data_IF_298396805938
#
_entry.id   IF_298396805938
#
_cell.length_a   1.000
_cell.length_b   1.000
_cell.length_c   1.000
_cell.angle_alpha   90.00
_cell.angle_beta   90.00
_cell.angle_gamma   90.00
#
_symmetry.space_group_name_H-M   'P 1'
#
loop_
_entity.id
_entity.type
_entity.pdbx_description
1 polymer ?
#
# COMPACT_ATOMS: atom_id res chain seq x y z
N UNK A 1 -4.38 6.40 6.30
CA UNK A 1 -5.27 5.57 5.21
C UNK A 1 -5.62 4.37 6.01
N UNK A 2 -7.00 4.31 5.22
CA UNK A 2 -7.74 2.77 6.16
C UNK A 2 -8.03 2.18 4.88
N UNK A 3 -7.87 0.81 5.00
CA UNK A 3 -8.13 -0.63 4.12
C UNK A 3 -8.80 -1.20 4.79
N UNK A 4 -10.28 -1.51 3.30
CA UNK A 4 -11.19 -2.06 3.76
C UNK A 4 -10.94 -3.71 2.65
N UNK A 5 -11.29 -4.69 2.75
CA UNK A 5 -11.50 -6.05 2.37
C UNK A 5 -12.60 -5.86 1.90
N UNK A 6 -13.38 -6.11 1.19
CA UNK A 6 -14.82 -6.79 0.17
C UNK A 6 -14.41 -7.73 -0.70
N UNK A 7 -15.58 -9.09 -0.54
CA UNK A 7 -16.14 -9.87 -1.59
C UNK A 7 -16.79 -8.75 -2.99
N UNK A 8 -16.14 -8.85 -3.88
CA UNK A 8 -16.71 -7.79 -4.85
C UNK A 8 -16.68 -8.46 -6.06
N UNK A 9 -17.78 -9.81 -6.51
CA UNK A 9 -17.69 -9.91 -7.97
C UNK A 9 -18.00 -9.28 -8.81
N UNK A 10 -16.66 -9.70 -10.26
CA UNK A 10 -16.51 -8.42 -11.02
C UNK A 10 -18.05 -7.46 -11.92
N UNK A 11 -19.48 -7.94 -11.93
CA UNK A 11 -20.74 -7.50 -11.90
C UNK A 11 -20.91 -6.67 -11.09
N UNK A 12 -20.25 -6.87 -10.00
CA UNK A 12 -20.94 -5.44 -8.89
C UNK A 12 -19.98 -4.61 -8.55
N UNK A 13 -18.71 -4.56 -8.98
CA UNK A 13 -17.16 -3.51 -8.67
C UNK A 13 -17.81 -2.42 -9.50
N UNK A 14 -18.73 -2.25 -10.20
CA UNK A 14 -19.43 -1.48 -11.33
C UNK A 14 -20.05 -0.55 -10.07
N UNK A 15 -20.98 -1.11 -9.43
CA UNK A 15 -22.04 -0.31 -8.68
C UNK A 15 -21.24 0.12 -7.25
N UNK A 16 -20.13 0.34 -7.04
CA UNK A 16 -19.39 0.29 -6.03
C UNK A 16 -19.22 1.76 -5.90
N UNK A 17 -19.73 2.76 -5.15
CA UNK A 17 -19.66 3.84 -4.67
C UNK A 17 -18.17 4.28 -4.39
N UNK A 18 -17.42 5.04 -5.28
CA UNK A 18 -16.55 5.60 -5.03
C UNK A 18 -15.59 6.72 -6.07
N UNK A 19 -14.36 7.41 -5.74
CA UNK A 19 -14.07 8.91 -6.38
C UNK A 19 -13.19 7.69 -7.65
N UNK A 20 -12.50 6.49 -7.62
CA UNK A 20 -11.92 5.89 -8.23
C UNK A 20 -12.43 4.30 -8.51
N UNK A 21 -12.27 4.01 -9.16
CA UNK A 21 -12.18 2.82 -9.31
C UNK A 21 -11.28 2.10 -10.71
N UNK A 22 -9.96 1.52 -10.03
CA UNK A 22 -8.96 0.59 -10.57
C UNK A 22 -9.30 -0.70 -10.09
N UNK A 23 -9.30 -1.60 -11.96
CA UNK A 23 -9.60 -2.45 -12.57
C UNK A 23 -8.07 -2.93 -12.82
N UNK A 24 -7.95 -4.41 -12.60
CA UNK A 24 -6.69 -4.85 -12.73
C UNK A 24 -6.74 -5.80 -14.10
N UNK A 25 -6.11 -5.81 -15.02
CA UNK A 25 -6.12 -6.57 -16.29
C UNK A 25 -5.11 -7.36 -16.59
N UNK A 26 -4.98 -8.67 -16.35
CA UNK A 26 -3.88 -9.84 -16.76
C UNK A 26 -3.92 -9.69 -17.76
N UNK A 27 -2.71 -10.30 -18.26
CA UNK A 27 -2.31 -10.49 -19.95
C UNK A 27 -2.59 -12.21 -19.80
N UNK A 28 -3.06 -12.87 -21.11
CA UNK A 28 -3.84 -14.17 -21.12
C UNK A 28 -4.67 -14.82 -20.94
N UNK A 29 -5.79 -13.66 -20.42
CA UNK A 29 -7.17 -14.19 -20.06
C UNK A 29 -8.57 -13.23 -21.19
N UNK A 30 -7.37 -12.97 -22.16
CA UNK A 30 -7.72 -12.47 -23.42
C UNK A 30 -8.79 -13.25 -23.95
N UNK A 31 -9.11 -14.99 -23.53
CA UNK A 31 -9.36 -15.91 -24.57
C UNK A 31 -11.12 -16.21 -24.46
N UNK A 32 -10.86 -16.38 -22.74
CA UNK A 32 -13.14 -16.29 -22.22
C UNK A 32 -12.68 -15.65 -20.93
N UNK A 33 -12.60 -15.74 -20.11
CA UNK A 33 -12.90 -15.26 -18.78
C UNK A 33 -12.80 -13.97 -18.09
N UNK A 34 -12.09 -12.93 -18.75
CA UNK A 34 -12.45 -11.47 -18.32
C UNK A 34 -13.11 -10.92 -19.07
N UNK A 35 -13.36 -11.49 -20.01
CA UNK A 35 -14.87 -10.89 -21.09
C UNK A 35 -16.28 -11.51 -20.71
N UNK A 36 -16.16 -13.05 -19.76
CA UNK A 36 -17.30 -13.23 -19.11
C UNK A 36 -17.77 -12.48 -17.99
N UNK A 37 -17.78 -11.50 -17.59
CA UNK A 37 -18.18 -10.50 -16.95
C UNK A 37 -18.83 -9.33 -17.26
N UNK A 38 -19.99 -9.59 -17.05
CA UNK A 38 -21.06 -8.97 -17.55
C UNK A 38 -21.17 -7.35 -17.28
N UNK A 39 -20.48 -6.97 -16.15
CA UNK A 39 -20.26 -5.84 -15.99
C UNK A 39 -19.56 -4.51 -16.88
N UNK A 40 -20.35 -3.40 -16.85
CA UNK A 40 -19.97 -1.89 -17.80
C UNK A 40 -18.41 -2.30 -17.88
N UNK A 41 -17.91 -2.63 -16.78
CA UNK A 41 -16.10 -2.04 -16.80
C UNK A 41 -15.01 -3.08 -17.75
N UNK A 42 -15.83 -4.05 -17.48
CA UNK A 42 -15.35 -5.39 -18.02
C UNK A 42 -15.66 -5.33 -19.62
N UNK A 43 -16.82 -4.79 -20.19
CA UNK A 43 -16.98 -4.52 -21.25
C UNK A 43 -15.62 -4.05 -22.03
N UNK A 44 -15.80 -2.52 -21.35
CA UNK A 44 -15.23 -1.21 -21.67
C UNK A 44 -13.38 -1.80 -21.86
N UNK A 45 -12.97 -2.86 -20.76
CA UNK A 45 -11.82 -3.27 -21.21
C UNK A 45 -11.43 -3.87 -22.44
N UNK A 46 -12.32 -4.84 -22.76
CA UNK A 46 -12.68 -5.70 -23.89
C UNK A 46 -12.81 -4.73 -24.98
N UNK A 47 -13.74 -3.78 -25.22
CA UNK A 47 -13.42 -3.00 -26.46
C UNK A 47 -12.51 -2.02 -26.53
N UNK A 48 -11.66 -1.66 -25.70
CA UNK A 48 -10.54 -0.92 -25.81
C UNK A 48 -9.23 -1.91 -25.81
N UNK A 49 -9.27 -3.06 -25.53
CA UNK A 49 -8.01 -3.99 -25.73
C UNK A 49 -8.55 -4.44 -27.50
N UNK A 50 -9.40 -4.72 -28.07
CA UNK A 50 -9.95 -5.17 -29.34
C UNK A 50 -9.62 -3.94 -30.21
N UNK A 51 -9.68 -2.61 -29.47
CA UNK A 51 -9.34 -1.47 -30.27
C UNK A 51 -7.82 -0.78 -30.41
N UNK A 52 -7.08 -1.72 -29.89
CA UNK A 52 -5.97 -1.06 -29.43
C UNK A 52 -5.49 -0.13 -28.09
N UNK A 53 -6.66 0.59 -28.00
CA UNK A 53 -6.40 1.67 -26.94
C UNK A 53 -5.87 1.58 -25.71
N UNK A 54 -5.66 -0.07 -24.97
CA UNK A 54 -5.52 -0.10 -23.90
C UNK A 54 -4.56 -1.54 -24.02
N UNK A 55 -3.21 -1.74 -23.39
CA UNK A 55 -2.46 -2.81 -23.36
C UNK A 55 -2.43 -3.47 -22.42
N UNK A 56 -2.62 -4.66 -21.90
CA UNK A 56 -2.11 -5.39 -20.51
C UNK A 56 -1.29 -5.69 -19.92
N UNK A 57 -0.01 -5.02 -20.98
CA UNK A 57 1.53 -5.13 -19.96
C UNK A 57 1.40 -3.77 -19.08
N UNK A 58 2.12 -4.51 -18.09
CA UNK A 58 2.69 -4.12 -16.66
C UNK A 58 1.98 -2.61 -16.77
N UNK A 59 1.59 -1.58 -16.18
CA UNK A 59 1.55 -0.77 -15.29
C UNK A 59 1.27 0.54 -16.70
N UNK A 60 0.18 -0.33 -17.99
CA UNK A 60 -0.35 0.23 -18.72
C UNK A 60 -1.53 0.87 -18.41
N UNK A 61 -1.91 1.96 -18.82
CA UNK A 61 -3.09 2.75 -18.18
C UNK A 61 -4.07 3.18 -19.17
N UNK A 62 -5.16 3.00 -19.06
CA UNK A 62 -6.50 3.66 -19.48
C UNK A 62 -7.35 4.39 -18.51
N UNK A 63 -8.00 5.40 -18.81
CA UNK A 63 -8.85 6.43 -17.71
C UNK A 63 -9.64 7.05 -18.34
N UNK A 64 -11.28 6.95 -17.54
CA UNK A 64 -12.01 6.97 -18.28
C UNK A 64 -12.69 7.71 -16.77
N UNK A 65 -13.61 9.23 -17.22
CA UNK A 65 -14.14 10.10 -16.69
C UNK A 65 -15.63 9.69 -16.99
N UNK A 66 -16.49 9.47 -15.48
CA UNK A 66 -17.32 9.19 -15.55
C UNK A 66 -18.40 8.30 -16.64
N UNK A 67 -17.76 6.84 -16.83
CA UNK A 67 -18.42 6.34 -17.82
C UNK A 67 -19.30 5.48 -17.38
N UNK A 68 -20.68 5.67 -18.50
CA UNK A 68 -22.36 5.12 -18.19
C UNK A 68 -21.62 3.56 -18.07
N UNK A 69 -22.84 3.05 -16.80
CA UNK A 69 -22.63 2.04 -16.35
C UNK A 69 -22.47 1.74 -14.93
N UNK A 70 -21.10 2.79 -14.31
CA UNK A 70 -20.30 2.64 -13.57
C UNK A 70 -20.62 3.80 -12.75
N UNK A 71 -20.60 3.65 -11.47
CA UNK A 71 -20.86 4.52 -10.33
C UNK A 71 -19.84 5.14 -9.96
N UNK A 72 -18.33 4.37 -10.09
CA UNK A 72 -17.42 5.32 -9.85
C UNK A 72 -16.99 6.72 -10.56
N UNK A 73 -16.80 7.82 -10.52
CA UNK A 73 -16.39 9.36 -10.75
C UNK A 73 -15.50 8.87 -11.61
N UNK A 74 -14.22 8.15 -11.52
CA UNK A 74 -13.46 7.68 -12.51
C UNK A 74 -12.86 6.08 -12.57
N UNK A 75 -12.83 5.52 -13.88
CA UNK A 75 -12.19 4.43 -14.08
C UNK A 75 -11.03 4.66 -14.48
N UNK A 76 -10.20 3.48 -14.21
CA UNK A 76 -9.05 3.33 -14.23
C UNK A 76 -8.53 2.13 -14.95
N UNK A 77 -8.63 1.31 -15.83
CA UNK A 77 -8.02 0.30 -16.30
C UNK A 77 -6.39 0.03 -16.16
N UNK A 78 -6.13 -1.09 -15.57
CA UNK A 78 -4.83 -1.19 -15.10
C UNK A 78 -4.09 -2.36 -15.92
N UNK A 79 -3.09 -2.51 -16.68
CA UNK A 79 -2.46 -3.85 -16.82
C UNK A 79 -1.20 -3.98 -16.21
N UNK A 80 -1.45 -6.06 -15.87
CA UNK A 80 -0.78 -6.30 -14.61
C UNK A 80 0.15 -7.42 -15.04
N UNK A 81 0.67 -7.35 -16.58
CA UNK A 81 0.92 -8.60 -17.21
C UNK A 81 0.39 -9.93 -17.29
N UNK A 82 1.51 -10.78 -16.38
CA UNK A 82 1.10 -12.31 -15.81
C UNK A 82 0.23 -12.40 -14.49
N UNK A 83 -0.03 -10.83 -13.50
CA UNK A 83 -0.19 -11.05 -12.89
C UNK A 83 0.55 -11.46 -11.22
N UNK A 84 1.67 -11.43 -11.66
CA UNK A 84 2.39 -11.84 -10.45
C UNK A 84 2.62 -10.92 -9.52
N UNK A 85 3.15 -11.06 -7.79
CA UNK A 85 2.68 -10.24 -7.31
C UNK A 85 3.92 -9.10 -7.35
N UNK A 86 5.15 -9.11 -8.11
CA UNK A 86 5.87 -8.72 -8.56
C UNK A 86 5.31 -7.38 -9.35
N UNK A 87 4.29 -7.57 -10.70
CA UNK A 87 3.76 -7.02 -12.22
C UNK A 87 2.69 -6.53 -10.99
N UNK A 88 1.66 -7.19 -10.24
CA UNK A 88 0.81 -6.08 -9.22
C UNK A 88 1.26 -4.81 -8.36
N UNK A 89 2.47 -5.20 -7.83
CA UNK A 89 2.96 -4.17 -7.17
C UNK A 89 3.26 -2.71 -7.68
N UNK A 90 3.60 -3.46 -9.47
CA UNK A 90 3.96 -2.16 -10.12
C UNK A 90 3.06 -1.54 -10.72
N UNK A 91 2.57 -2.23 -11.03
CA UNK A 91 0.78 -1.78 -12.04
C UNK A 91 -0.19 -0.62 -10.79
N UNK A 92 -0.28 -1.31 -9.75
CA UNK A 92 -0.76 -0.23 -8.42
C UNK A 92 -0.01 0.83 -8.25
N UNK A 93 1.37 1.00 -8.40
CA UNK A 93 1.95 2.02 -8.27
C UNK A 93 1.70 3.02 -9.05
N UNK A 94 1.83 2.58 -10.36
CA UNK A 94 1.20 3.51 -11.67
C UNK A 94 -0.33 4.05 -11.41
N UNK A 95 -1.31 3.10 -11.19
CA UNK A 95 -2.57 3.99 -11.30
C UNK A 95 -2.99 4.49 -9.83
N UNK A 96 -2.31 4.41 -9.07
CA UNK A 96 -2.36 5.02 -7.75
C UNK A 96 -1.53 6.23 -7.91
N UNK A 97 0.04 6.45 -8.91
CA UNK A 97 0.62 7.56 -9.55
C UNK A 97 -0.39 8.32 -10.35
N UNK A 98 -1.58 7.84 -10.80
CA UNK A 98 -2.35 8.90 -11.77
C UNK A 98 -3.51 9.01 -11.16
N UNK A 99 -3.95 9.25 -10.03
CA UNK A 99 -4.22 9.63 -8.62
C UNK A 99 -3.81 10.91 -7.69
N UNK A 100 -2.29 10.88 -8.01
CA UNK A 100 -1.85 12.21 -7.52
C UNK A 100 -2.30 13.30 -7.92
N UNK A 101 -2.78 14.39 -6.85
CA UNK A 101 -3.05 15.96 -6.54
C UNK A 101 -4.54 15.67 -7.57
N UNK A 102 -5.38 14.29 -7.42
CA UNK A 102 -6.58 14.40 -7.69
C UNK A 102 -7.40 14.48 -6.27
N UNK A 103 -8.71 14.89 -6.05
CA UNK A 103 -9.26 15.09 -5.20
C UNK A 103 -10.27 13.32 -4.65
N UNK A 104 -9.80 12.40 -4.97
CA UNK A 104 -10.06 11.17 -4.62
C UNK A 104 -9.81 10.39 -3.20
N UNK A 105 -10.70 9.88 -2.46
CA UNK A 105 -10.79 10.09 -0.95
C UNK A 105 -10.93 8.59 -0.75
N UNK A 106 -11.99 8.18 -1.57
CA UNK A 106 -12.23 6.70 -1.72
C UNK A 106 -11.86 5.88 -3.22
N UNK A 107 -10.92 5.23 -3.09
CA UNK A 107 -10.65 4.25 -4.23
C UNK A 107 -10.70 2.84 -3.99
N UNK A 108 -11.70 2.15 -4.75
CA UNK A 108 -11.66 0.59 -5.08
C UNK A 108 -10.63 0.46 -5.98
N UNK A 109 -9.88 -0.63 -5.31
CA UNK A 109 -8.92 -1.54 -6.36
C UNK A 109 -9.72 -3.08 -6.31
N UNK A 110 -10.10 -3.03 -7.92
CA UNK A 110 -10.49 -4.52 -7.89
C UNK A 110 -9.02 -5.59 -8.55
N UNK A 111 -8.92 -6.99 -8.03
CA UNK A 111 -7.82 -7.17 -8.25
C UNK A 111 -8.57 -8.30 -9.26
N UNK A 112 -9.95 -8.05 -10.07
CA UNK A 112 -10.09 -9.29 -11.19
C UNK A 112 -10.45 -10.47 -10.72
N UNK A 113 -10.72 -11.10 -11.71
CA UNK A 113 -10.91 -12.64 -11.67
C UNK A 113 -9.97 -13.33 -12.49
N UNK A 114 -8.66 -12.89 -12.49
CA UNK A 114 -7.71 -13.36 -13.31
C UNK A 114 -5.90 -13.17 -12.57
N UNK A 115 -6.11 -12.22 -11.75
CA UNK A 115 -5.12 -11.78 -10.61
C UNK A 115 -5.76 -12.97 -9.83
N UNK A 116 -4.78 -14.07 -9.19
CA UNK A 116 -4.60 -15.01 -8.51
C UNK A 116 -5.42 -14.43 -7.04
N UNK A 117 -6.11 -14.54 -6.35
CA UNK A 117 -6.49 -13.85 -5.41
C UNK A 117 -6.18 -14.51 -4.23
N UNK A 118 -5.49 -15.19 -4.48
CA UNK A 118 -3.86 -15.26 -3.35
C UNK A 118 -3.70 -14.67 -2.48
N UNK A 119 -3.54 -14.91 -1.08
CA UNK A 119 -3.26 -14.20 0.17
C UNK A 119 -1.95 -12.71 -0.46
N UNK A 120 -1.14 -13.46 -1.21
CA UNK A 120 0.18 -12.79 -2.20
C UNK A 120 0.42 -11.96 -2.76
N UNK A 121 -0.78 -12.27 -3.85
CA UNK A 121 -1.57 -11.50 -4.64
C UNK A 121 -2.20 -9.67 -3.91
N UNK A 122 -3.18 -9.84 -2.77
CA UNK A 122 -3.66 -9.05 -2.28
C UNK A 122 -2.88 -8.35 -0.95
N UNK A 123 -1.49 -9.30 -0.56
CA UNK A 123 -0.70 -8.22 -0.08
C UNK A 123 0.37 -7.75 -0.41
N UNK A 124 0.69 -8.16 -1.89
CA UNK A 124 1.11 -7.01 -2.58
C UNK A 124 0.54 -5.79 -3.14
N UNK A 125 -0.88 -6.03 -3.47
CA UNK A 125 -1.36 -4.94 -3.72
C UNK A 125 -2.00 -3.85 -2.38
N UNK A 126 -2.20 -4.59 -1.24
CA UNK A 126 -2.52 -3.42 -0.40
C UNK A 126 -0.99 -3.17 0.31
N UNK A 127 0.48 -3.27 0.26
CA UNK A 127 1.76 -2.84 -0.02
C UNK A 127 1.98 -1.58 -0.70
N UNK A 128 1.49 -2.16 -1.63
CA UNK A 128 2.17 -1.34 -3.15
C UNK A 128 0.66 0.42 -2.68
N UNK A 129 -0.57 0.01 -2.43
CA UNK A 129 -1.09 0.85 -2.06
C UNK A 129 -0.77 1.90 -0.86
N UNK A 130 -0.16 1.32 0.17
CA UNK A 130 0.08 1.85 1.59
C UNK A 130 1.65 3.05 0.86
N UNK A 131 2.26 2.35 0.22
CA UNK A 131 3.93 3.00 -0.56
C UNK A 131 3.25 4.46 -1.19
N UNK A 132 2.50 3.78 -2.53
CA UNK A 132 1.94 5.39 -3.16
C UNK A 132 0.78 6.10 -1.94
N UNK A 133 0.11 5.79 -1.06
CA UNK A 133 -0.31 7.26 -0.43
C UNK A 133 0.47 7.66 1.08
N UNK A 134 1.65 6.75 0.92
CA UNK A 134 2.96 7.58 2.04
C UNK A 134 3.27 9.02 1.56
N UNK A 135 2.96 10.13 2.63
CA UNK A 135 3.42 11.25 2.35
C UNK A 135 4.09 11.61 3.56
N UNK A 136 5.57 12.49 3.84
CA UNK A 136 6.02 12.09 5.00
C UNK A 136 5.67 13.95 4.77
N UNK A 137 5.17 14.29 6.54
CA UNK A 137 5.08 15.47 6.83
C UNK A 137 5.86 15.92 8.13
N UNK A 138 5.77 15.19 8.97
CA UNK A 138 6.27 15.75 10.33
C UNK A 138 7.09 17.26 10.97
N UNK A 139 7.96 17.16 9.61
CA UNK A 139 8.88 18.36 9.60
C UNK A 139 8.95 19.56 8.73
N UNK A 140 7.32 19.06 7.57
CA UNK A 140 6.54 19.64 6.50
C UNK A 140 5.82 20.78 6.99
N UNK A 141 6.41 21.69 7.54
CA UNK A 141 4.94 22.85 7.35
C UNK A 141 3.86 22.70 6.66
N UNK A 142 3.88 22.78 5.24
CA UNK A 142 3.57 22.93 3.73
C UNK A 142 3.02 21.90 3.56
N UNK A 143 3.44 21.03 3.92
CA UNK A 143 3.09 19.57 2.97
C UNK A 143 1.70 18.93 3.42
N UNK A 144 0.85 19.61 2.51
CA UNK A 144 -0.85 18.80 2.14
C UNK A 144 -0.70 17.51 2.57
N UNK A 145 -2.08 16.81 3.16
CA UNK A 145 -2.31 15.68 3.60
C UNK A 145 -2.78 14.85 2.41
N UNK A 146 -2.49 13.84 1.76
CA UNK A 146 -2.91 13.52 1.05
C UNK A 146 -4.71 12.68 1.04
N UNK A 147 -5.26 13.13 0.18
CA UNK A 147 -6.71 13.07 0.30
C UNK A 147 -7.48 11.72 0.41
N UNK A 148 -6.82 10.86 0.18
CA UNK A 148 -6.74 9.62 -0.52
C UNK A 148 -7.19 8.86 1.50
N UNK A 149 -8.49 8.62 1.72
CA UNK A 149 -8.36 8.32 3.04
C UNK A 149 -8.60 6.88 3.24
N UNK A 150 -9.90 6.07 2.24
CA UNK A 150 -10.07 4.92 2.19
C UNK A 150 -9.43 4.12 0.94
N UNK A 151 -8.58 3.02 0.92
CA UNK A 151 -8.76 1.93 -0.21
C UNK A 151 -9.34 0.49 0.32
N UNK A 152 -10.59 0.56 -0.68
CA UNK A 152 -11.01 -0.65 -0.70
C UNK A 152 -11.13 -1.82 -1.81
N UNK A 153 -10.00 -3.07 -1.34
CA UNK A 153 -9.33 -3.89 -1.79
C UNK A 153 -10.42 -5.14 -2.33
N UNK A 154 -11.04 -5.21 -3.80
CA UNK A 154 -11.90 -6.36 -3.67
C UNK A 154 -11.37 -6.99 -4.83
N UNK A 155 -12.13 -8.39 -3.80
CA UNK A 155 -11.58 -9.64 -4.23
C UNK A 155 -13.15 -10.34 -4.56
N UNK A 156 -12.85 -11.36 -5.37
CA UNK A 156 -13.66 -12.62 -5.65
C UNK A 156 -13.87 -13.37 -4.32
N UNK A 157 -13.33 -13.87 -3.37
CA UNK A 157 -13.12 -14.18 -2.16
C UNK A 157 -12.08 -14.16 -1.21
N UNK A 158 -13.12 -12.79 -0.56
CA UNK A 158 -12.85 -12.54 1.47
C UNK A 158 -11.96 -13.73 1.98
N UNK A 159 -12.77 -14.33 2.15
CA UNK A 159 -12.10 -15.48 3.28
C UNK A 159 -10.32 -16.31 2.59
N UNK A 160 -10.41 -16.73 1.02
CA UNK A 160 -9.11 -16.79 0.55
C UNK A 160 -8.17 -15.18 0.66
N UNK A 161 -8.43 -14.35 0.95
CA UNK A 161 -8.10 -12.75 0.31
C UNK A 161 -7.36 -12.39 2.13
N UNK A 162 -8.43 -12.76 3.01
CA UNK A 162 -8.10 -12.36 4.58
C UNK A 162 -6.76 -12.28 5.17
N UNK A 163 -6.08 -13.31 5.26
CA UNK A 163 -4.56 -13.71 5.32
C UNK A 163 -3.71 -12.58 4.30
N UNK A 164 -3.85 -12.80 3.15
CA UNK A 164 -2.58 -12.01 3.11
C UNK A 164 -3.14 -9.92 3.22
N UNK A 165 -4.20 -9.92 3.06
CA UNK A 165 -5.18 -8.66 3.53
C UNK A 165 -4.65 -8.22 5.07
N UNK A 166 -4.76 -8.94 5.89
CA UNK A 166 -4.21 -8.93 7.55
C UNK A 166 -2.52 -8.77 7.80
N UNK A 167 -2.06 -9.53 6.53
CA UNK A 167 -0.18 -9.15 6.80
C UNK A 167 0.01 -8.06 5.69
N UNK A 168 -0.84 -7.86 4.75
CA UNK A 168 -0.42 -6.55 4.09
C UNK A 168 -0.66 -5.22 4.89
N UNK A 169 -1.73 -5.06 5.48
CA UNK A 169 -1.33 -3.96 6.65
C UNK A 169 -0.91 -4.03 7.58
N UNK A 170 -0.52 -4.98 8.13
CA UNK A 170 0.15 -4.96 8.97
C UNK A 170 1.78 -4.38 8.90
N UNK A 171 2.30 -4.70 7.56
CA UNK A 171 3.04 -4.30 6.74
C UNK A 171 3.55 -3.28 6.26
N UNK A 172 2.21 -2.24 5.74
CA UNK A 172 2.17 -1.06 5.38
C UNK A 172 2.06 -0.50 6.70
N UNK A 173 1.79 -0.66 8.20
CA UNK A 173 1.71 0.28 9.59
C UNK A 173 3.65 -0.14 10.20
N UNK A 174 4.15 -1.45 10.00
CA UNK A 174 5.31 -0.98 9.85
C UNK A 174 6.39 -0.36 8.75
N UNK A 175 6.01 0.00 7.75
CA UNK A 175 6.69 0.13 6.91
C UNK A 175 6.46 2.19 7.21
N UNK A 176 5.13 2.23 7.55
CA UNK A 176 5.32 3.71 7.70
C UNK A 176 5.65 3.98 8.92
N UNK A 177 5.44 3.52 9.60
CA UNK A 177 6.81 3.54 11.27
C UNK A 177 7.79 3.69 10.63
N UNK A 178 8.76 2.96 10.26
CA UNK A 178 10.26 2.85 9.49
C UNK A 178 10.52 4.16 8.66
N UNK A 179 9.78 4.62 7.54
CA UNK A 179 9.92 5.76 7.03
C UNK A 179 9.35 6.86 7.87
N UNK A 180 8.59 7.08 8.44
CA UNK A 180 8.53 8.20 9.56
C UNK A 180 9.90 8.35 10.46
N UNK A 181 10.31 7.62 10.41
CA UNK A 181 11.75 7.61 11.44
C UNK A 181 12.83 8.00 10.53
N UNK A 182 12.64 6.84 9.78
CA UNK A 182 13.96 7.76 8.26
C UNK A 182 13.77 9.05 7.55
N UNK A 183 12.74 9.03 7.30
CA UNK A 183 12.53 10.62 6.98
C UNK A 183 12.72 11.85 7.97
N UNK A 184 13.03 11.96 8.99
CA UNK A 184 13.35 12.54 10.32
C UNK A 184 14.75 13.65 10.12
N UNK A 185 14.63 14.48 10.43
CA UNK A 185 16.32 14.94 10.79
C UNK A 185 16.57 14.44 11.88
N UNK A 186 18.04 14.63 11.53
CA UNK A 186 19.08 14.61 13.39
C UNK A 186 18.43 15.36 14.39
N UNK A 187 17.86 16.39 14.61
CA UNK A 187 17.09 16.97 15.82
C UNK A 187 15.83 16.38 16.25
N UNK A 188 14.74 15.70 15.08
CA UNK A 188 13.51 15.04 15.07
C UNK A 188 14.08 13.62 15.74
N UNK A 189 14.98 13.22 15.02
CA UNK A 189 15.59 11.20 15.53
C UNK A 189 16.58 11.52 16.66
N UNK A 190 16.65 12.10 17.39
CA UNK A 190 17.31 11.77 18.93
C UNK A 190 17.61 10.24 19.35
N UNK A 191 18.44 9.74 19.83
CA UNK A 191 19.00 8.37 20.96
C UNK A 191 17.82 8.27 21.24
N UNK A 192 17.08 9.49 22.61
CA UNK A 192 15.87 9.59 23.13
C UNK A 192 14.89 9.29 22.52
N UNK A 193 13.94 9.85 21.36
CA UNK A 193 13.42 9.73 20.68
C UNK A 193 13.00 8.54 19.86
N UNK A 194 13.53 7.91 19.54
CA UNK A 194 14.17 6.57 18.82
C UNK A 194 14.03 5.49 20.04
N UNK A 195 14.72 6.39 21.57
CA UNK A 195 14.17 5.26 22.23
C UNK A 195 12.52 4.69 22.61
N UNK A 196 12.09 6.00 23.09
CA UNK A 196 10.77 6.04 22.91
C UNK A 196 9.70 5.50 22.07
N UNK A 197 10.09 5.48 21.00
CA UNK A 197 9.46 5.11 20.04
C UNK A 197 9.19 3.44 20.09
N UNK A 198 10.61 2.97 20.15
CA UNK A 198 10.87 1.21 20.60
C UNK A 198 9.72 0.72 21.95
N UNK A 199 10.14 1.84 22.66
CA UNK A 199 9.29 1.72 24.02
C UNK A 199 7.48 1.30 23.71
N UNK A 200 7.43 2.25 22.89
CA UNK A 200 5.59 1.81 22.50
C UNK A 200 5.49 1.04 21.52
N UNK A 201 6.41 0.31 21.12
CA UNK A 201 6.21 -0.85 20.73
C UNK A 201 6.41 -2.25 21.49
N UNK A 202 6.91 -2.04 22.61
CA UNK A 202 6.55 -2.98 23.86
C UNK A 202 5.57 -3.47 24.60
N UNK A 203 4.01 -2.27 23.82
CA UNK A 203 3.24 -2.48 24.59
C UNK A 203 2.27 -3.77 23.63
N UNK A 204 3.00 -4.30 22.26
CA UNK A 204 2.31 -5.18 21.44
C UNK A 204 2.84 -6.35 22.63
N UNK A 205 2.02 -7.83 22.48
CA UNK A 205 1.88 -9.23 23.19
C UNK A 205 3.33 -9.31 22.70
N UNK A 206 4.14 -9.96 23.80
CA UNK A 206 5.14 -10.96 22.91
C UNK A 206 6.24 -10.07 22.65
N UNK A 207 6.32 -9.21 22.65
CA UNK A 207 7.08 -7.57 22.33
C UNK A 207 7.81 -7.52 23.68
N UNK A 208 9.26 -7.59 24.00
CA UNK A 208 9.71 -6.78 24.99
C UNK A 208 11.06 -5.51 24.44
N UNK A 209 11.22 -4.41 24.71
CA UNK A 209 11.58 -3.76 24.34
C UNK A 209 12.87 -2.88 25.56
N UNK A 210 13.67 -3.27 25.81
CA UNK A 210 14.81 -2.95 26.95
C UNK A 210 15.68 -1.79 25.93
N UNK A 211 15.62 -0.81 27.16
CA UNK A 211 17.20 0.86 26.44
C UNK A 211 17.28 1.03 27.66
N UNK A 212 19.02 0.44 27.62
CA UNK A 212 19.79 0.92 27.97
C UNK A 212 20.40 2.01 27.60
N UNK A 213 20.88 2.87 28.64
CA UNK A 213 21.67 4.52 28.61
C UNK A 213 23.28 4.09 28.98
N UNK A 214 23.93 5.30 28.76
CA UNK A 214 25.70 4.89 29.15
C UNK A 214 26.13 4.52 29.98
N UNK A 215 25.37 4.51 31.48
CA UNK A 215 25.93 3.39 32.51
C UNK A 215 26.17 2.62 32.12
N UNK A 216 24.95 1.25 31.69
CA UNK A 216 24.71 0.57 31.52
C UNK A 216 25.60 -0.06 30.08
N UNK A 217 25.55 0.52 29.17
CA UNK A 217 26.30 0.77 27.74
C UNK A 217 27.88 0.13 28.54
N UNK A 218 28.51 1.29 29.34
CA UNK A 218 29.86 0.86 30.12
C UNK A 218 30.24 -0.11 30.95
N UNK A 219 28.68 -0.60 31.71
CA UNK A 219 29.07 -1.53 32.71
C UNK A 219 29.19 -3.08 31.66
N UNK A 220 28.47 -3.21 30.55
CA UNK A 220 28.50 -3.88 29.68
C UNK A 220 29.72 -4.29 28.65
N UNK A 221 30.54 -3.32 28.92
CA UNK A 221 32.24 -3.08 27.97
C UNK A 221 32.20 -2.69 26.47
N UNK A 222 30.67 -1.88 26.45
CA UNK A 222 30.49 -1.98 25.09
C UNK A 222 31.24 -0.76 24.62
N UNK A 223 32.44 -0.54 24.38
CA UNK A 223 33.73 0.12 23.94
C UNK A 223 33.58 0.81 22.78
N UNK A 224 33.21 -0.01 21.89
CA UNK A 224 33.47 0.60 20.14
C UNK A 224 32.17 0.96 20.39
N UNK A 225 30.09 0.93 20.80
CA UNK A 225 29.25 1.27 20.70
C UNK A 225 29.60 3.16 21.50
N UNK A 226 30.23 2.95 22.62
CA UNK A 226 30.51 4.54 23.29
C UNK A 226 30.90 5.37 22.20
N UNK A 227 32.11 4.74 21.89
CA UNK A 227 32.72 5.40 21.04
C UNK A 227 32.77 6.38 19.93
N UNK A 228 31.38 5.47 19.29
CA UNK A 228 30.66 6.36 18.07
C UNK A 228 29.79 7.52 18.85
N UNK A 229 29.66 7.32 19.80
CA UNK A 229 28.73 8.15 20.45
C UNK A 229 29.34 9.44 21.35
N UNK A 230 30.77 9.75 21.29
CA UNK A 230 31.62 10.42 22.00
C UNK A 230 31.37 11.92 21.11
N UNK A 231 30.74 12.51 20.15
CA UNK A 231 30.80 13.36 19.25
C UNK A 231 29.18 14.30 19.36
N UNK A 232 28.51 13.18 19.95
CA UNK A 232 26.82 13.57 19.94
C UNK A 232 27.15 14.38 21.75
N UNK A 233 26.30 15.32 21.62
CA UNK A 233 26.12 16.25 22.51
C UNK A 233 24.77 15.04 23.39
N UNK A 234 23.61 14.71 22.57
CA UNK A 234 22.55 13.72 23.34
C UNK A 234 23.67 12.15 23.26
N UNK A 235 22.82 12.10 24.51
CA UNK A 235 23.17 10.78 25.12
C UNK A 235 22.45 9.69 24.60
N UNK A 236 23.85 8.72 24.02
CA UNK A 236 23.55 7.15 23.60
C UNK A 236 22.61 6.49 24.00
N UNK A 237 22.01 5.79 23.61
CA UNK A 237 20.72 4.81 24.44
C UNK A 237 21.03 3.48 23.12
N UNK A 238 21.31 2.60 23.79
CA UNK A 238 21.07 1.22 22.91
C UNK A 238 19.43 0.12 22.84
N UNK A 239 18.76 0.19 22.06
CA UNK A 239 17.44 -0.51 22.59
C UNK A 239 17.46 -2.25 21.70
N UNK A 240 17.16 -2.85 22.88
CA UNK A 240 17.01 -4.22 22.24
C UNK A 240 15.73 -4.45 22.32
N UNK A 241 15.46 -5.26 21.32
CA UNK A 241 13.96 -5.93 20.85
C UNK A 241 13.86 -7.46 20.69
N UNK A 242 12.73 -8.01 21.68
CA UNK A 242 12.59 -9.02 21.36
C UNK A 242 11.47 -9.54 21.33
#
# INVERSE_FOLDING_TARGET
>A
MNFELKPLANDRVDFEKCDALIVLVASGQLGTAFLVGKGASSVLAAMAIKSGDFDTKVGKLLSCYRPVGILASRLILCGVGDGSPKNLRTAVLAAFGSLKGSDAAKVVLSLGTGSDSSGQAVRAAVVACGDAGYTYRTTKPTATAAKLATVVIGVASAAQAKRGFVLGTALVNGLDFAKEWANRPSNHATPALLANAAKVLGKYPKFKVDVLGPKEVAKLGMGSFAAVAQGAAEPLRFIVMR
#
